data_IF_138487685626
#
_entry.id   IF_138487685626
#
_cell.length_a   1.000
_cell.length_b   1.000
_cell.length_c   1.000
_cell.angle_alpha   90.00
_cell.angle_beta   90.00
_cell.angle_gamma   90.00
#
_symmetry.space_group_name_H-M   'P 1'
#
loop_
_entity.id
_entity.type
_entity.pdbx_description
1 polymer ?
#
# COMPACT_ATOMS: atom_id res chain seq x y z
N UNK A 1 -32.51 42.84 43.64
CA UNK A 1 -32.52 44.24 43.17
C UNK A 1 -32.27 44.04 42.04
N UNK A 2 -33.44 43.95 40.94
CA UNK A 2 -34.05 45.08 40.15
C UNK A 2 -32.81 45.51 38.70
N UNK A 3 -32.94 44.98 37.86
CA UNK A 3 -34.15 44.77 36.58
C UNK A 3 -33.83 46.40 35.58
N UNK A 4 -33.66 46.19 34.18
CA UNK A 4 -34.52 46.92 33.44
C UNK A 4 -33.50 46.89 32.10
N UNK A 5 -33.93 46.87 30.93
CA UNK A 5 -35.23 46.80 29.94
C UNK A 5 -34.25 46.51 28.63
N UNK A 6 -34.83 45.41 27.52
CA UNK A 6 -34.81 45.47 25.94
C UNK A 6 -35.52 46.24 25.52
N UNK A 7 -35.83 46.92 24.63
CA UNK A 7 -37.02 47.14 23.37
C UNK A 7 -36.96 46.15 22.47
N UNK A 8 -38.45 45.38 22.60
CA UNK A 8 -38.98 45.53 21.87
C UNK A 8 -39.89 46.38 21.03
N UNK A 9 -40.76 46.90 19.82
CA UNK A 9 -41.23 46.16 18.48
C UNK A 9 -41.52 46.73 17.65
N UNK A 10 -41.57 45.61 16.48
CA UNK A 10 -42.78 45.61 15.80
C UNK A 10 -42.74 45.00 14.00
N UNK A 11 -43.76 44.00 13.70
CA UNK A 11 -43.57 43.47 12.91
C UNK A 11 -44.23 44.07 11.50
N UNK A 12 -44.13 43.29 10.81
CA UNK A 12 -45.49 42.88 9.36
C UNK A 12 -45.30 42.02 8.87
N UNK A 13 -46.47 40.86 8.98
CA UNK A 13 -46.79 39.81 8.58
C UNK A 13 -47.78 40.49 7.02
N UNK A 14 -47.49 40.15 5.98
CA UNK A 14 -48.54 38.25 5.89
C UNK A 14 -48.09 38.32 4.40
N UNK A 15 -47.69 36.71 3.90
CA UNK A 15 -48.63 36.34 2.65
C UNK A 15 -47.50 34.90 2.21
N UNK A 16 -47.92 34.03 2.27
CA UNK A 16 -47.98 32.47 1.54
C UNK A 16 -48.41 32.97 0.24
N UNK A 17 -48.40 32.47 -0.95
CA UNK A 17 -49.60 31.42 -1.44
C UNK A 17 -48.78 29.71 -2.13
N UNK A 18 -48.99 28.74 -1.37
CA UNK A 18 -49.42 27.63 -2.19
C UNK A 18 -48.43 27.33 -3.64
N UNK A 19 -47.90 25.69 -2.62
CA UNK A 19 -48.12 24.62 -4.00
C UNK A 19 -48.68 24.43 -4.81
N UNK A 20 -48.35 24.49 -6.53
CA UNK A 20 -48.66 23.06 -6.61
C UNK A 20 -47.84 21.97 -7.29
N UNK A 21 -47.28 20.62 -7.32
CA UNK A 21 -47.34 19.46 -7.87
C UNK A 21 -48.71 19.24 -8.48
N UNK A 22 -48.69 18.21 -9.13
CA UNK A 22 -47.92 17.73 -10.17
C UNK A 22 -47.96 17.33 -11.86
N UNK A 23 -46.96 16.83 -12.39
CA UNK A 23 -47.03 15.75 -13.62
C UNK A 23 -46.37 14.50 -13.62
N UNK A 24 -47.22 13.41 -13.26
CA UNK A 24 -47.01 12.08 -13.75
C UNK A 24 -46.93 12.23 -15.22
N UNK A 25 -45.56 12.01 -15.88
CA UNK A 25 -45.56 11.39 -17.08
C UNK A 25 -45.81 9.53 -16.81
N UNK A 26 -46.59 9.17 -17.50
CA UNK A 26 -47.14 7.78 -17.68
C UNK A 26 -46.10 7.17 -18.81
N UNK A 27 -45.83 6.00 -18.72
CA UNK A 27 -45.06 4.93 -19.59
C UNK A 27 -46.54 5.14 -20.45
N UNK A 28 -46.16 4.27 -22.29
CA UNK A 28 -47.01 3.86 -22.65
C UNK A 28 -46.39 3.02 -24.09
N UNK A 29 -46.95 1.45 -23.76
CA UNK A 29 -46.18 0.21 -24.62
C UNK A 29 -46.30 0.33 -26.19
N UNK A 30 -45.64 -0.64 -26.85
CA UNK A 30 -45.27 -0.84 -27.68
C UNK A 30 -46.74 -1.01 -28.70
N UNK A 31 -46.81 -1.15 -29.91
CA UNK A 31 -47.34 -1.88 -31.37
C UNK A 31 -46.09 -2.41 -32.65
N UNK A 32 -46.06 -3.61 -32.36
CA UNK A 32 -45.83 -4.25 -33.44
C UNK A 32 -46.99 -4.23 -34.23
N UNK A 33 -46.47 -4.20 -35.54
CA UNK A 33 -46.84 -4.94 -36.82
C UNK A 33 -46.24 -4.98 -38.21
N UNK A 34 -46.42 -6.08 -39.17
CA UNK A 34 -45.23 -6.60 -40.16
C UNK A 34 -45.68 -6.47 -41.07
N UNK A 35 -45.16 -6.96 -42.43
CA UNK A 35 -45.30 -7.29 -43.97
C UNK A 35 -43.90 -7.22 -44.37
N UNK A 36 -43.55 -7.40 -45.68
CA UNK A 36 -43.99 -8.72 -46.07
C UNK A 36 -42.58 -9.21 -47.49
N UNK A 37 -41.90 -10.28 -47.72
CA UNK A 37 -41.45 -10.19 -48.98
C UNK A 37 -40.68 -11.51 -48.95
N UNK A 38 -40.72 -12.67 -49.19
CA UNK A 38 -41.03 -13.81 -50.26
C UNK A 38 -39.64 -14.05 -50.72
N UNK A 39 -39.26 -15.60 -51.19
CA UNK A 39 -38.75 -16.67 -51.76
C UNK A 39 -38.50 -16.76 -52.56
N UNK A 40 -37.58 -17.63 -53.12
CA UNK A 40 -38.12 -19.31 -53.28
C UNK A 40 -37.10 -20.24 -53.37
N UNK A 41 -36.72 -21.41 -53.38
CA UNK A 41 -36.30 -22.29 -54.04
C UNK A 41 -36.36 -23.83 -53.16
N UNK A 42 -36.80 -24.85 -53.93
CA UNK A 42 -37.00 -26.67 -53.54
C UNK A 42 -35.77 -27.37 -53.73
N UNK A 43 -36.01 -28.87 -53.10
CA UNK A 43 -36.76 -29.63 -54.09
C UNK A 43 -37.16 -30.51 -53.11
N UNK A 44 -38.01 -31.28 -53.95
CA UNK A 44 -38.77 -32.35 -53.86
C UNK A 44 -37.64 -33.84 -54.01
N UNK A 45 -37.92 -35.57 -53.67
CA UNK A 45 -39.23 -35.75 -53.04
C UNK A 45 -38.26 -37.67 -52.68
N UNK A 46 -38.99 -38.48 -51.86
CA UNK A 46 -38.93 -39.85 -51.34
C UNK A 46 -37.46 -40.10 -51.65
N UNK A 47 -37.04 -40.34 -49.94
CA UNK A 47 -37.24 -42.02 -49.67
C UNK A 47 -37.09 -42.39 -48.36
N UNK A 48 -37.94 -43.11 -47.63
CA UNK A 48 -38.35 -43.81 -46.12
C UNK A 48 -37.12 -44.62 -45.78
N UNK A 49 -37.64 -44.80 -44.29
CA UNK A 49 -36.62 -45.11 -42.89
C UNK A 49 -36.16 -45.91 -42.75
N UNK A 50 -34.64 -45.64 -41.94
CA UNK A 50 -34.38 -46.13 -40.75
C UNK A 50 -33.17 -45.74 -39.67
N UNK A 51 -33.61 -45.52 -38.48
CA UNK A 51 -32.66 -45.37 -37.24
C UNK A 51 -31.78 -44.02 -37.47
N UNK A 52 -31.65 -43.47 -35.90
CA UNK A 52 -30.79 -42.40 -35.52
C UNK A 52 -29.47 -42.76 -35.49
N UNK A 53 -29.06 -42.04 -36.95
CA UNK A 53 -27.55 -41.82 -36.59
C UNK A 53 -27.03 -40.43 -35.13
N UNK A 54 -26.80 -40.86 -34.38
CA UNK A 54 -25.87 -40.38 -33.19
C UNK A 54 -25.01 -38.91 -33.91
N UNK A 55 -25.79 -38.08 -33.36
CA UNK A 55 -25.33 -36.70 -33.65
C UNK A 55 -24.52 -36.53 -32.60
N UNK A 56 -23.18 -37.01 -32.70
CA UNK A 56 -21.56 -36.44 -31.92
C UNK A 56 -22.06 -35.45 -31.44
N UNK A 57 -22.38 -35.39 -30.48
CA UNK A 57 -21.91 -33.77 -29.82
C UNK A 57 -20.28 -33.60 -29.52
N UNK A 58 -19.33 -32.73 -29.97
CA UNK A 58 -18.07 -32.80 -29.80
C UNK A 58 -18.35 -31.70 -28.94
N UNK A 59 -18.54 -32.10 -27.78
CA UNK A 59 -18.25 -31.71 -26.41
C UNK A 59 -16.55 -30.82 -26.64
N UNK A 60 -16.72 -29.54 -26.89
CA UNK A 60 -14.86 -28.91 -26.68
C UNK A 60 -14.66 -29.64 -25.25
N UNK A 61 -13.85 -30.52 -25.75
CA UNK A 61 -12.67 -30.76 -24.37
C UNK A 61 -12.12 -29.67 -23.77
N UNK A 62 -11.93 -29.29 -22.89
CA UNK A 62 -12.09 -28.37 -21.87
C UNK A 62 -10.21 -27.74 -21.97
N UNK A 63 -10.00 -26.32 -22.34
CA UNK A 63 -8.79 -26.08 -23.03
C UNK A 63 -7.35 -26.74 -22.18
N UNK A 64 -6.76 -27.35 -22.46
CA UNK A 64 -5.91 -27.95 -21.37
C UNK A 64 -4.79 -27.22 -21.30
N UNK A 65 -4.58 -26.80 -20.20
CA UNK A 65 -3.92 -25.57 -19.73
C UNK A 65 -2.60 -26.12 -19.41
N UNK A 66 -1.37 -25.84 -19.70
CA UNK A 66 0.33 -26.39 -18.84
C UNK A 66 -0.12 -26.75 -17.63
N UNK A 67 0.57 -27.00 -17.11
CA UNK A 67 0.80 -27.60 -16.21
C UNK A 67 1.39 -26.22 -15.06
N UNK A 68 0.93 -26.21 -13.98
CA UNK A 68 1.39 -24.92 -12.97
C UNK A 68 2.65 -25.21 -12.89
N UNK A 69 3.50 -23.97 -12.88
CA UNK A 69 4.97 -24.18 -12.34
C UNK A 69 5.55 -23.12 -11.89
N UNK A 70 6.48 -23.64 -10.43
CA UNK A 70 7.00 -22.47 -9.43
C UNK A 70 8.24 -21.78 -10.03
N UNK A 71 7.93 -20.42 -9.77
CA UNK A 71 8.79 -19.71 -9.80
C UNK A 71 9.43 -19.13 -8.52
N UNK A 72 10.31 -19.22 -7.92
CA UNK A 72 11.13 -18.23 -6.22
C UNK A 72 9.49 -18.59 -5.64
N UNK A 73 8.65 -17.75 -5.72
CA UNK A 73 7.32 -17.19 -4.70
C UNK A 73 6.27 -17.10 -5.75
N UNK A 74 6.27 -17.67 -6.86
CA UNK A 74 5.19 -17.30 -7.63
C UNK A 74 4.82 -18.39 -8.04
N UNK A 75 3.62 -19.20 -8.15
CA UNK A 75 3.00 -19.80 -9.26
C UNK A 75 2.28 -19.26 -10.10
N UNK A 76 2.58 -19.42 -10.96
CA UNK A 76 2.30 -19.14 -12.57
C UNK A 76 1.39 -20.30 -12.92
N UNK A 77 0.32 -19.70 -13.37
CA UNK A 77 -0.31 -20.53 -14.35
C UNK A 77 -0.85 -20.32 -15.44
N UNK A 78 -1.86 -20.84 -16.28
CA UNK A 78 -1.71 -20.74 -17.88
C UNK A 78 -2.65 -20.00 -18.09
N UNK A 79 -2.99 -18.99 -17.25
CA UNK A 79 -3.40 -17.63 -17.04
C UNK A 79 -2.53 -16.79 -16.14
N UNK A 80 -2.79 -15.17 -16.45
CA UNK A 80 -2.36 -14.07 -15.43
C UNK A 80 -3.96 -13.36 -15.21
N UNK A 81 -4.00 -13.15 -14.14
CA UNK A 81 -5.43 -12.63 -13.61
C UNK A 81 -5.18 -10.77 -13.32
N UNK A 82 -3.88 -10.91 -13.98
CA UNK A 82 -3.49 -9.04 -13.98
C UNK A 82 -4.50 -8.91 -15.17
N UNK A 83 -4.31 -9.90 -16.56
CA UNK A 83 -5.03 -9.85 -17.60
C UNK A 83 -6.34 -9.31 -17.19
N UNK A 84 -6.77 -8.15 -17.69
CA UNK A 84 -8.50 -7.66 -17.45
C UNK A 84 -9.30 -8.35 -18.71
N UNK A 85 -8.56 -9.34 -20.18
CA UNK A 85 -9.27 -10.14 -20.61
C UNK A 85 -9.33 -11.73 -20.24
N UNK A 86 -8.98 -11.43 -19.15
CA UNK A 86 -8.86 -13.63 -18.33
C UNK A 86 -10.38 -12.97 -17.76
N UNK A 87 -11.10 -13.60 -17.31
CA UNK A 87 -12.60 -13.75 -16.95
C UNK A 87 -12.82 -14.50 -15.83
N UNK A 88 -12.55 -14.39 -14.46
CA UNK A 88 -12.69 -14.86 -13.51
C UNK A 88 -14.55 -15.64 -13.26
N UNK A 89 -13.92 -17.24 -14.11
CA UNK A 89 -14.77 -17.96 -14.16
C UNK A 89 -14.61 -19.55 -13.65
N UNK A 90 -15.81 -20.14 -13.83
CA UNK A 90 -15.89 -21.54 -13.93
C UNK A 90 -14.96 -22.76 -13.93
N UNK A 91 -14.10 -22.06 -15.09
CA UNK A 91 -12.94 -22.77 -15.73
C UNK A 91 -11.62 -22.16 -14.84
N UNK A 92 -11.52 -20.86 -15.19
CA UNK A 92 -10.24 -20.39 -13.61
C UNK A 92 -10.32 -20.95 -12.51
N UNK A 93 -11.81 -20.70 -12.12
CA UNK A 93 -11.65 -21.01 -10.62
C UNK A 93 -11.63 -22.39 -10.22
N UNK A 94 -12.05 -23.51 -11.22
CA UNK A 94 -12.03 -24.92 -11.20
C UNK A 94 -10.38 -24.98 -11.06
N UNK A 95 -9.35 -24.24 -11.52
CA UNK A 95 -7.87 -24.46 -11.59
C UNK A 95 -7.48 -23.90 -10.08
N UNK A 96 -7.98 -22.62 -10.04
CA UNK A 96 -8.07 -22.16 -8.37
C UNK A 96 -7.83 -23.22 -7.50
N UNK A 97 -9.36 -23.82 -7.38
CA UNK A 97 -9.71 -24.93 -6.09
C UNK A 97 -9.18 -25.95 -6.05
N UNK A 98 -8.12 -26.20 -6.94
CA UNK A 98 -6.91 -27.77 -6.96
C UNK A 98 -5.89 -26.99 -6.41
N UNK A 99 -5.20 -25.79 -6.11
CA UNK A 99 -4.30 -25.42 -5.61
C UNK A 99 -3.78 -25.95 -4.64
N UNK A 100 -4.67 -25.96 -3.52
CA UNK A 100 -4.61 -25.79 -1.87
C UNK A 100 -5.95 -27.19 -1.44
N UNK A 101 -5.25 -27.81 -0.83
CA UNK A 101 -5.60 -28.89 -0.47
C UNK A 101 -7.18 -28.30 0.04
N UNK A 102 -8.48 -29.13 0.22
CA UNK A 102 -9.89 -28.62 1.06
C UNK A 102 -10.11 -27.23 0.89
N UNK A 103 -9.40 -26.72 0.03
CA UNK A 103 -10.25 -25.44 -0.53
C UNK A 103 -11.77 -25.40 -0.78
N UNK A 104 -12.34 -24.96 0.47
CA UNK A 104 -13.50 -24.48 0.19
C UNK A 104 -14.12 -22.96 -0.73
N UNK A 105 -13.60 -22.27 -0.56
CA UNK A 105 -13.42 -21.08 -1.52
C UNK A 105 -12.26 -20.24 -2.00
N UNK A 106 -12.85 -19.79 -2.96
CA UNK A 106 -11.50 -18.58 -3.91
C UNK A 106 -12.53 -17.53 -3.88
N UNK A 107 -12.14 -16.30 -3.43
CA UNK A 107 -12.51 -14.82 -3.87
C UNK A 107 -11.61 -14.04 -4.44
N UNK A 108 -12.22 -13.00 -5.54
CA UNK A 108 -11.40 -12.50 -6.33
C UNK A 108 -11.58 -10.62 -5.14
N UNK A 109 -10.55 -11.05 -4.58
CA UNK A 109 -10.75 -9.38 -3.55
C UNK A 109 -10.04 -8.36 -4.12
N UNK A 110 -10.56 -6.75 -3.97
CA UNK A 110 -10.59 -5.86 -3.82
C UNK A 110 -10.83 -4.64 -5.26
N UNK A 111 -11.62 -6.16 -6.21
CA UNK A 111 -11.41 -5.36 -7.76
C UNK A 111 -10.63 -5.97 -8.75
N UNK A 112 -9.95 -7.25 -8.36
CA UNK A 112 -8.81 -7.69 -8.91
C UNK A 112 -7.68 -7.64 -8.46
N UNK A 113 -7.40 -6.94 -7.38
CA UNK A 113 -6.11 -7.20 -6.71
C UNK A 113 -5.31 -7.92 -6.19
N UNK A 114 -6.64 -8.85 -5.36
CA UNK A 114 -5.76 -10.18 -4.53
C UNK A 114 -6.82 -11.18 -4.89
N UNK A 115 -6.10 -12.55 -4.45
CA UNK A 115 -6.91 -13.80 -4.11
C UNK A 115 -7.15 -13.99 -2.52
N UNK A 116 -8.25 -14.62 -2.57
CA UNK A 116 -8.30 -15.06 -0.79
C UNK A 116 -8.66 -16.44 -0.95
N UNK A 117 -8.25 -17.31 -0.60
CA UNK A 117 -8.43 -18.88 -0.10
C UNK A 117 -8.98 -19.31 1.01
N UNK A 118 -10.26 -19.75 1.17
CA UNK A 118 -10.74 -20.30 2.32
C UNK A 118 -10.22 -21.73 2.20
N UNK A 119 -9.72 -22.57 3.34
CA UNK A 119 -9.69 -23.97 2.93
C UNK A 119 -10.04 -24.28 4.61
N UNK A 120 -10.34 -25.75 4.62
CA UNK A 120 -10.89 -26.07 6.04
C UNK A 120 -9.46 -27.17 6.95
N UNK A 121 -8.60 -26.57 6.32
CA UNK A 121 -7.49 -26.57 7.17
C UNK A 121 -6.07 -26.15 6.46
N UNK A 122 -5.52 -25.43 6.76
CA UNK A 122 -4.41 -24.62 6.42
C UNK A 122 -3.06 -25.50 5.86
N UNK A 123 -3.28 -25.45 5.13
CA UNK A 123 -1.74 -26.48 4.48
C UNK A 123 -0.20 -25.62 4.99
N UNK A 124 0.65 -26.44 5.02
CA UNK A 124 1.83 -26.68 5.64
C UNK A 124 2.29 -25.49 4.74
N UNK A 125 2.86 -23.90 5.43
CA UNK A 125 3.71 -23.14 4.71
C UNK A 125 5.14 -23.58 4.97
N UNK A 126 5.66 -22.93 3.59
CA UNK A 126 5.16 -21.28 2.39
C UNK A 126 4.11 -21.83 1.69
N UNK A 127 3.55 -20.63 2.01
CA UNK A 127 2.56 -20.33 0.64
C UNK A 127 2.68 -19.47 -0.22
N UNK A 128 2.71 -19.08 -1.59
CA UNK A 128 3.45 -18.54 -2.92
C UNK A 128 2.94 -17.11 -2.33
N UNK A 129 3.52 -16.12 -2.62
CA UNK A 129 3.69 -14.32 -2.78
C UNK A 129 2.59 -14.18 -3.38
N UNK A 130 2.62 -14.73 -5.15
CA UNK A 130 1.23 -14.54 -5.84
C UNK A 130 0.93 -16.10 -6.82
N UNK A 131 -0.38 -15.69 -6.89
CA UNK A 131 -1.04 -17.26 -7.84
C UNK A 131 -1.04 -16.24 -8.95
N UNK A 132 -1.14 -16.87 -10.24
CA UNK A 132 -1.62 -16.02 -11.60
C UNK A 132 -1.55 -14.75 -11.63
N UNK A 133 -0.23 -14.14 -11.38
CA UNK A 133 -0.16 -12.81 -10.72
C UNK A 133 -0.47 -11.88 -9.82
N UNK A 134 -1.36 -12.51 -9.09
CA UNK A 134 -2.04 -12.04 -8.15
C UNK A 134 -1.94 -12.06 -6.64
N UNK A 135 -1.26 -11.54 -5.52
CA UNK A 135 -1.41 -11.16 -4.43
C UNK A 135 -2.41 -12.65 -3.71
N UNK A 136 -1.81 -13.15 -2.72
CA UNK A 136 -3.06 -14.49 -2.27
C UNK A 136 -2.75 -14.17 -0.08
N UNK A 137 -3.99 -14.28 0.04
CA UNK A 137 -4.02 -14.41 1.27
C UNK A 137 -4.83 -15.81 1.31
N UNK A 138 -4.68 -16.32 2.47
CA UNK A 138 -5.35 -18.02 2.52
C UNK A 138 -5.55 -17.97 4.65
N UNK A 139 -6.94 -18.64 4.62
CA UNK A 139 -7.63 -18.66 6.25
C UNK A 139 -8.21 -19.72 6.12
N UNK A 140 -8.30 -20.15 6.87
CA UNK A 140 -9.68 -21.48 7.54
C UNK A 140 -10.58 -20.94 8.38
N UNK A 141 -11.63 -21.93 8.26
CA UNK A 141 -13.43 -21.66 9.11
C UNK A 141 -13.43 -21.15 10.55
N UNK A 142 -11.67 -21.75 11.12
CA UNK A 142 -11.81 -21.56 12.03
C UNK A 142 -10.89 -20.35 13.08
N UNK A 143 -10.97 -19.32 12.02
CA UNK A 143 -10.24 -18.02 11.86
C UNK A 143 -8.77 -18.30 12.17
N UNK A 144 -8.06 -19.46 11.78
CA UNK A 144 -6.85 -19.46 11.33
C UNK A 144 -5.79 -18.63 10.47
N UNK A 145 -4.98 -18.27 10.07
CA UNK A 145 -4.60 -17.58 8.37
C UNK A 145 -5.31 -15.97 8.49
N UNK A 146 -5.23 -15.99 7.19
CA UNK A 146 -5.67 -14.42 6.99
C UNK A 146 -7.26 -14.35 5.75
N UNK A 147 -7.71 -13.72 6.69
CA UNK A 147 -9.41 -13.36 5.62
C UNK A 147 -9.35 -12.52 5.13
N UNK A 148 -8.78 -10.91 5.42
CA UNK A 148 -8.34 -9.88 4.62
C UNK A 148 -7.24 -9.37 4.74
N UNK A 149 -6.79 -9.04 3.08
CA UNK A 149 -5.52 -8.52 2.86
C UNK A 149 -5.32 -7.13 3.49
N UNK A 150 -6.24 -6.16 3.61
CA UNK A 150 -6.46 -4.91 4.66
C UNK A 150 -7.33 -5.37 5.74
N UNK A 151 -7.40 -4.69 7.11
CA UNK A 151 -8.24 -4.48 8.07
C UNK A 151 -9.66 -3.96 7.52
N UNK A 152 -10.64 -4.88 8.26
CA UNK A 152 -12.08 -4.08 7.96
C UNK A 152 -12.54 -4.15 9.45
N UNK A 153 -12.12 -2.78 9.64
CA UNK A 153 -12.15 -1.99 10.77
C UNK A 153 -14.19 -1.26 10.56
N UNK A 154 -13.79 -0.29 12.15
CA UNK A 154 -15.33 0.75 12.08
C UNK A 154 -15.15 1.40 10.39
N UNK A 155 -16.72 1.31 10.39
CA UNK A 155 -16.43 2.39 8.84
C UNK A 155 -17.26 3.94 9.47
N UNK A 156 -16.59 5.10 8.26
CA UNK A 156 -17.16 6.40 8.60
C UNK A 156 -18.93 6.15 8.50
N UNK A 157 -19.52 7.52 8.92
CA UNK A 157 -20.47 7.73 8.07
C UNK A 157 -20.71 8.35 6.79
N UNK A 158 -21.53 7.72 6.19
CA UNK A 158 -21.56 7.39 4.71
C UNK A 158 -22.61 8.45 4.12
N UNK A 159 -23.20 9.49 5.40
CA UNK A 159 -24.22 10.54 4.75
C UNK A 159 -22.61 11.58 4.56
N UNK A 160 -21.42 11.27 5.38
CA UNK A 160 -20.52 12.43 5.09
C UNK A 160 -19.55 11.99 4.35
N UNK A 161 -19.50 13.05 3.72
CA UNK A 161 -18.35 13.19 2.28
C UNK A 161 -17.38 13.97 2.16
N UNK A 162 -16.02 13.99 2.08
CA UNK A 162 -14.91 15.49 1.92
C UNK A 162 -14.41 14.99 0.75
N UNK A 163 -14.42 16.21 0.31
CA UNK A 163 -13.22 16.18 -1.13
C UNK A 163 -14.12 15.38 -2.29
N UNK A 164 -15.03 15.49 -2.34
CA UNK A 164 -15.80 15.12 -3.22
C UNK A 164 -15.57 15.37 -5.07
N UNK A 165 -14.83 16.71 -4.86
CA UNK A 165 -14.09 17.06 -6.00
C UNK A 165 -12.75 15.78 -6.94
N UNK A 166 -12.22 15.41 -5.78
CA UNK A 166 -11.31 14.60 -6.27
C UNK A 166 -11.66 13.11 -6.18
N UNK A 167 -11.73 12.27 -6.98
CA UNK A 167 -11.54 10.33 -7.53
C UNK A 167 -10.75 9.63 -7.01
N UNK A 168 -10.19 9.30 -5.96
CA UNK A 168 -9.27 8.53 -5.43
C UNK A 168 -9.42 7.20 -5.73
N UNK A 169 -10.46 6.42 -6.73
CA UNK A 169 -10.46 5.41 -7.09
C UNK A 169 -9.65 5.14 -8.38
N UNK A 170 -9.34 6.54 -8.96
CA UNK A 170 -8.60 6.57 -10.32
C UNK A 170 -7.50 6.93 -10.57
N UNK A 171 -7.40 7.54 -8.92
CA UNK A 171 -6.14 8.59 -8.71
C UNK A 171 -4.61 7.79 -9.29
N UNK A 172 -3.80 7.98 -9.98
CA UNK A 172 -2.63 7.36 -9.55
C UNK A 172 -1.82 6.81 -7.82
N UNK A 173 -0.97 6.03 -8.48
CA UNK A 173 -0.28 6.46 -6.95
C UNK A 173 1.31 7.25 -6.98
N UNK A 174 0.97 8.10 -7.35
CA UNK A 174 2.22 9.55 -7.41
C UNK A 174 2.25 9.91 -6.09
N UNK A 175 3.25 10.07 -5.71
CA UNK A 175 3.53 11.31 -4.55
C UNK A 175 3.15 12.33 -4.50
N UNK A 176 2.85 13.39 -5.74
CA UNK A 176 2.35 14.55 -5.65
C UNK A 176 1.00 14.31 -5.52
N UNK A 177 -0.06 13.30 -6.25
CA UNK A 177 -1.50 13.55 -5.88
C UNK A 177 -1.62 12.90 -4.55
N UNK A 178 -0.96 12.46 -4.11
CA UNK A 178 -0.91 12.20 -2.63
C UNK A 178 -0.60 13.31 -1.92
N UNK A 179 0.25 14.16 -2.28
CA UNK A 179 0.42 15.37 -1.33
C UNK A 179 -0.96 16.43 -1.98
N UNK A 180 -1.00 16.72 -2.58
CA UNK A 180 -2.38 17.41 -3.13
C UNK A 180 -4.09 17.45 -2.59
N UNK A 181 -3.80 15.50 -1.98
CA UNK A 181 -5.04 15.07 -1.61
C UNK A 181 -4.75 15.40 0.04
N UNK A 182 -3.38 15.69 0.79
CA UNK A 182 -2.92 15.16 2.24
C UNK A 182 -3.28 16.77 3.21
N UNK A 183 -3.23 17.88 2.26
CA UNK A 183 -3.71 19.03 3.45
C UNK A 183 -5.18 19.11 3.08
N UNK A 184 -6.22 18.83 1.75
CA UNK A 184 -7.52 18.95 1.40
C UNK A 184 -7.94 18.03 2.18
N UNK A 185 -7.83 17.15 2.31
CA UNK A 185 -8.39 15.96 3.22
C UNK A 185 -7.96 15.99 4.86
N UNK A 186 -6.89 16.84 5.13
CA UNK A 186 -6.62 16.69 6.93
C UNK A 186 -7.45 17.58 7.11
N UNK A 187 -7.57 18.87 6.33
CA UNK A 187 -8.31 20.13 6.71
C UNK A 187 -9.70 19.78 6.52
N UNK A 188 -10.31 19.60 5.74
CA UNK A 188 -11.74 18.81 5.83
C UNK A 188 -12.16 17.85 7.05
N UNK A 189 -11.48 16.94 7.08
CA UNK A 189 -11.76 16.15 8.31
C UNK A 189 -11.74 16.28 9.57
N UNK A 190 -10.53 17.29 9.95
CA UNK A 190 -10.90 18.42 11.41
C UNK A 190 -11.44 19.81 11.24
N UNK A 191 -12.21 20.19 10.00
CA UNK A 191 -13.66 20.82 10.27
C UNK A 191 -14.55 19.88 10.38
N UNK A 192 -14.72 18.74 10.03
CA UNK A 192 -15.94 18.12 10.41
C UNK A 192 -15.91 17.45 11.91
N UNK A 193 -14.34 17.19 12.95
CA UNK A 193 -14.28 16.60 13.80
C UNK A 193 -13.05 17.61 14.84
N UNK A 194 -13.57 18.61 15.04
CA UNK A 194 -11.90 19.72 15.62
C UNK A 194 -11.54 19.10 16.60
N UNK A 195 -10.14 18.86 16.68
CA UNK A 195 -8.91 18.24 17.52
C UNK A 195 -9.34 17.06 17.11
N UNK A 196 -9.58 16.28 16.49
CA UNK A 196 -9.48 15.03 16.14
C UNK A 196 -7.75 14.36 16.01
N UNK A 197 -7.34 13.50 16.77
CA UNK A 197 -5.80 12.82 16.61
C UNK A 197 -5.69 12.28 15.39
N UNK A 198 -6.00 12.57 14.39
CA UNK A 198 -5.35 11.65 12.86
C UNK A 198 -3.95 11.46 12.93
N UNK A 199 -3.08 10.28 12.96
CA UNK A 199 -2.00 9.96 12.33
C UNK A 199 -1.49 9.62 11.31
N UNK A 200 -2.29 9.07 10.24
CA UNK A 200 -2.37 8.64 9.49
C UNK A 200 -3.57 8.36 7.99
N UNK A 201 -3.39 8.64 6.77
CA UNK A 201 -3.86 8.39 5.65
C UNK A 201 -3.70 7.15 4.98
N UNK A 202 -4.18 5.92 4.65
CA UNK A 202 -3.30 4.93 4.01
C UNK A 202 -4.87 4.33 2.62
N UNK A 203 -4.35 5.14 1.76
CA UNK A 203 -5.43 4.72 0.20
C UNK A 203 -4.59 3.00 -0.10
N UNK A 204 -5.56 1.49 0.06
CA UNK A 204 -5.64 0.60 0.12
C UNK A 204 -5.78 -0.06 -1.73
N UNK A 205 -5.23 -0.98 -1.95
CA UNK A 205 -5.46 -1.73 -3.45
C UNK A 205 -6.98 -1.94 -3.62
N UNK A 206 -7.69 -2.00 -2.64
CA UNK A 206 -8.95 -1.99 -2.80
C UNK A 206 -9.82 -0.67 -2.91
N UNK A 207 -9.01 0.61 -3.05
CA UNK A 207 -9.47 1.51 -3.19
C UNK A 207 -10.24 2.31 -1.89
N UNK A 208 -9.88 2.27 -0.93
CA UNK A 208 -10.57 2.41 0.38
C UNK A 208 -9.49 3.17 1.54
N UNK A 209 -9.66 3.91 1.80
CA UNK A 209 -8.88 5.22 3.31
C UNK A 209 -9.34 4.25 4.29
N UNK A 210 -8.30 4.19 5.09
CA UNK A 210 -7.55 3.54 6.31
C UNK A 210 -7.18 5.26 7.22
N UNK A 211 -7.95 5.46 8.01
CA UNK A 211 -7.83 6.53 8.52
C UNK A 211 -7.22 6.07 9.99
N UNK A 212 -5.76 6.71 10.32
CA UNK A 212 -5.19 6.11 11.30
C UNK A 212 -5.25 7.11 12.55
N UNK A 213 -6.11 6.77 13.59
CA UNK A 213 -6.20 7.63 14.48
C UNK A 213 -5.08 7.18 15.87
N UNK A 214 -4.52 7.72 16.97
CA UNK A 214 -4.51 7.33 18.22
C UNK A 214 -5.19 6.72 19.02
N UNK A 215 -4.68 5.99 19.71
CA UNK A 215 -5.64 5.42 20.44
C UNK A 215 -6.29 5.97 21.35
N UNK A 216 -5.88 7.29 21.90
CA UNK A 216 -7.00 7.96 23.32
C UNK A 216 -8.35 8.11 22.67
N UNK A 217 -8.13 8.46 21.41
CA UNK A 217 -9.47 8.85 20.86
C UNK A 217 -10.96 8.06 20.77
N UNK A 218 -12.11 8.70 21.87
CA UNK A 218 -13.00 8.55 21.67
C UNK A 218 -14.32 8.30 20.49
N UNK A 219 -13.63 7.19 19.67
CA UNK A 219 -14.34 7.51 18.42
C UNK A 219 -15.42 7.17 18.48
N UNK A 220 -16.52 6.69 19.37
CA UNK A 220 -17.80 6.23 19.52
C UNK A 220 -18.70 8.23 19.58
N UNK A 221 -18.27 8.56 20.73
CA UNK A 221 -18.58 9.77 20.55
C UNK A 221 -18.38 10.92 19.20
N UNK A 222 -17.68 10.30 18.75
CA UNK A 222 -17.06 11.47 17.35
C UNK A 222 -17.86 10.77 15.94
N UNK A 223 -17.89 9.45 16.35
CA UNK A 223 -18.37 8.86 14.96
C UNK A 223 -19.70 9.21 13.98
N UNK A 224 -20.32 9.96 14.88
CA UNK A 224 -21.49 10.65 13.96
C UNK A 224 -21.33 11.74 13.10
N UNK A 225 -19.73 12.03 12.93
CA UNK A 225 -18.92 13.60 12.53
C UNK A 225 -18.27 12.74 11.66
N UNK A 226 -17.79 11.59 11.66
CA UNK A 226 -16.73 10.80 10.86
C UNK A 226 -17.23 10.85 9.66
N UNK A 227 -16.40 11.25 8.02
CA UNK A 227 -16.54 11.26 6.67
C UNK A 227 -16.58 9.48 6.95
N UNK A 228 -17.95 8.62 5.95
CA UNK A 228 -17.66 7.97 5.63
C UNK A 228 -16.90 7.40 4.21
N UNK A 229 -16.60 8.72 3.52
CA UNK A 229 -16.07 8.73 2.39
C UNK A 229 -15.47 9.87 2.18
N UNK A 230 -14.03 9.63 1.36
CA UNK A 230 -12.98 10.48 1.21
C UNK A 230 -12.77 10.52 -0.25
N UNK A 231 -12.79 11.37 -1.04
CA UNK A 231 -12.24 11.68 -2.33
C UNK A 231 -13.36 10.52 -3.23
N UNK A 232 -14.65 9.93 -2.79
CA UNK A 232 -15.58 8.55 -3.44
C UNK A 232 -14.87 7.91 -3.09
N UNK A 233 -14.06 7.82 -2.33
CA UNK A 233 -13.19 5.98 -1.80
C UNK A 233 -14.31 5.71 -0.18
N UNK A 234 -14.28 4.23 -0.15
CA UNK A 234 -14.64 4.03 1.15
C UNK A 234 -13.61 4.63 2.33
N UNK A 235 -14.40 4.81 3.31
CA UNK A 235 -13.25 5.29 4.72
C UNK A 235 -13.95 4.77 5.84
N UNK A 236 -12.15 3.30 6.65
CA UNK A 236 -12.76 2.57 7.52
C UNK A 236 -11.47 3.88 8.98
N UNK A 237 -12.01 3.26 9.81
CA UNK A 237 -11.34 4.05 10.99
C UNK A 237 -10.44 2.89 11.80
N UNK A 238 -8.87 3.40 12.16
CA UNK A 238 -8.13 2.47 13.03
C UNK A 238 -7.56 3.34 13.80
N UNK A 239 -7.59 2.34 14.97
CA UNK A 239 -6.10 3.02 16.05
C UNK A 239 -4.95 2.31 15.76
N UNK A 240 -3.85 3.47 16.51
CA UNK A 240 -2.33 3.07 16.13
C UNK A 240 -2.32 1.32 16.73
N UNK A 241 -2.49 1.39 17.53
CA UNK A 241 -2.94 -0.23 18.42
C UNK A 241 -3.05 -1.58 17.12
N UNK A 242 -4.09 -0.65 16.83
CA UNK A 242 -4.79 -1.84 15.71
C UNK A 242 -3.67 -2.40 14.43
N UNK A 243 -2.89 -1.74 14.08
CA UNK A 243 -1.44 -1.66 13.39
C UNK A 243 -0.65 -2.88 13.52
N UNK A 244 -0.58 -2.79 14.84
CA UNK A 244 0.44 -3.47 15.55
C UNK A 244 2.31 -3.34 15.16
N UNK A 245 1.97 -2.21 14.73
CA UNK A 245 3.30 -1.56 14.27
C UNK A 245 4.18 -2.00 16.00
N UNK A 246 5.97 -1.65 15.50
CA UNK A 246 6.18 -2.07 16.64
C UNK A 246 6.54 -0.74 17.46
N UNK A 247 6.03 -1.01 19.01
CA UNK A 247 5.84 0.27 19.84
C UNK A 247 6.97 0.45 20.15
N UNK A 248 6.78 2.46 20.12
CA UNK A 248 7.92 2.98 20.72
C UNK A 248 8.71 2.83 21.78
N UNK A 249 8.53 1.45 22.74
CA UNK A 249 9.54 1.53 23.37
C UNK A 249 9.85 -0.02 22.56
N UNK A 250 9.66 -0.76 21.93
CA UNK A 250 10.37 -1.53 20.74
C UNK A 250 10.96 -0.59 19.82
N UNK A 251 10.39 0.48 19.77
CA UNK A 251 11.98 1.07 18.59
C UNK A 251 13.08 1.23 19.41
N UNK A 252 13.28 0.74 20.38
CA UNK A 252 14.86 0.11 21.07
C UNK A 252 15.25 -1.25 20.52
N UNK A 253 14.01 -1.82 19.68
CA UNK A 253 14.38 -2.89 18.70
C UNK A 253 14.67 -2.60 17.73
N UNK A 254 14.01 -1.74 17.01
CA UNK A 254 14.23 -1.18 15.41
C UNK A 254 15.19 -0.03 15.48
N UNK A 255 15.73 0.71 16.77
CA UNK A 255 16.83 0.92 17.03
C UNK A 255 17.81 -0.04 17.48
N UNK A 256 18.97 -0.36 16.85
CA UNK A 256 20.45 -0.62 17.43
C UNK A 256 19.86 -1.47 18.71
N UNK A 257 20.33 -2.72 18.87
CA UNK A 257 21.37 -3.30 20.34
C UNK A 257 23.03 -2.83 19.46
N UNK A 258 23.04 -1.69 19.29
CA UNK A 258 24.67 -0.81 19.61
C UNK A 258 24.46 -0.72 20.87
N UNK A 259 24.71 -1.84 21.77
CA UNK A 259 25.08 -1.30 23.23
C UNK A 259 25.79 0.04 23.26
N UNK A 260 25.94 1.44 23.56
CA UNK A 260 26.34 2.88 23.61
C UNK A 260 27.58 2.07 24.79
N UNK A 261 28.41 2.12 24.22
CA UNK A 261 29.82 1.99 25.01
C UNK A 261 30.41 3.22 25.02
N UNK A 262 29.79 4.25 25.66
CA UNK A 262 30.33 6.04 26.15
C UNK A 262 32.22 5.85 26.16
N UNK A 263 32.41 4.53 26.00
CA UNK A 263 34.41 5.07 26.28
C UNK A 263 34.82 4.75 24.85
N UNK A 264 34.15 4.80 23.58
CA UNK A 264 34.61 4.31 22.16
C UNK A 264 34.07 4.66 20.71
N UNK A 265 33.28 5.66 21.17
CA UNK A 265 32.32 5.91 19.51
C UNK A 265 31.41 4.82 19.30
N UNK A 266 30.09 5.13 18.83
CA UNK A 266 29.41 4.01 18.04
C UNK A 266 29.27 3.89 17.16
N UNK A 267 29.80 2.55 16.62
CA UNK A 267 30.14 1.64 15.58
C UNK A 267 29.04 0.68 14.59
N UNK A 268 28.95 1.87 13.71
CA UNK A 268 27.68 0.94 12.72
C UNK A 268 28.26 0.14 11.76
N UNK A 269 28.26 -1.23 12.24
CA UNK A 269 28.88 -2.27 11.72
C UNK A 269 27.48 -3.05 11.09
N UNK A 270 26.31 -2.53 10.87
CA UNK A 270 25.38 -3.13 10.52
C UNK A 270 25.22 -3.20 9.11
N UNK A 271 24.70 -3.67 8.41
CA UNK A 271 24.56 -3.95 7.08
C UNK A 271 23.61 -3.55 6.23
N UNK A 272 23.24 -2.81 6.07
CA UNK A 272 21.87 -1.90 5.17
C UNK A 272 22.80 -1.68 3.88
N UNK A 273 21.61 -1.32 2.57
CA UNK A 273 21.53 -0.42 1.80
C UNK A 273 21.56 0.86 1.90
N UNK A 274 22.95 1.52 2.32
CA UNK A 274 22.59 2.87 2.33
C UNK A 274 23.14 3.34 1.12
N UNK A 275 22.55 4.28 0.29
CA UNK A 275 22.62 4.65 -1.13
C UNK A 275 23.53 6.27 -0.68
N UNK A 276 24.47 6.69 -1.92
CA UNK A 276 25.29 7.50 -2.31
C UNK A 276 24.32 8.78 -2.67
N UNK A 277 24.13 9.82 -2.30
CA UNK A 277 23.64 11.33 -2.87
C UNK A 277 24.14 12.07 -3.05
N UNK A 278 23.62 13.05 -4.19
CA UNK A 278 24.58 13.86 -4.73
C UNK A 278 23.33 15.26 -4.20
N UNK A 279 23.53 16.78 -3.71
CA UNK A 279 22.75 17.59 -3.93
C UNK A 279 23.26 18.20 -5.47
N UNK A 280 22.16 19.37 -5.69
CA UNK A 280 22.18 20.47 -6.57
C UNK A 280 24.02 21.13 -6.60
N UNK A 281 24.42 21.39 -5.73
CA UNK A 281 25.84 22.13 -5.41
C UNK A 281 26.97 20.76 -5.69
N UNK A 282 26.35 19.81 -6.04
CA UNK A 282 27.51 18.57 -6.29
C UNK A 282 27.93 18.11 -4.76
N UNK A 283 28.00 18.35 -3.97
CA UNK A 283 27.77 17.74 -2.75
C UNK A 283 27.83 16.68 -2.27
N UNK A 284 28.31 15.61 -1.86
CA UNK A 284 28.00 14.15 -2.03
C UNK A 284 27.50 13.67 -0.07
N UNK A 285 26.59 13.04 -0.65
CA UNK A 285 26.43 12.32 0.80
C UNK A 285 25.89 10.89 0.83
N UNK A 286 25.78 10.24 2.02
CA UNK A 286 25.42 9.27 2.56
C UNK A 286 24.00 8.85 3.12
N UNK A 287 23.06 8.07 3.00
CA UNK A 287 22.15 7.99 3.66
C UNK A 287 21.92 7.03 4.61
N UNK A 288 21.84 7.30 6.12
CA UNK A 288 21.80 6.89 7.34
C UNK A 288 20.61 6.72 8.30
N UNK A 289 20.52 5.93 9.26
CA UNK A 289 19.53 5.92 10.10
C UNK A 289 19.60 7.01 11.26
N UNK A 290 18.76 7.70 11.50
CA UNK A 290 18.58 9.02 12.27
C UNK A 290 18.46 8.45 13.54
N UNK A 291 17.92 7.68 13.94
CA UNK A 291 17.78 7.25 15.19
C UNK A 291 19.18 6.19 15.72
N UNK A 292 19.76 5.93 14.65
CA UNK A 292 20.81 4.94 14.94
C UNK A 292 21.99 5.62 15.28
N UNK A 293 22.00 7.32 14.86
CA UNK A 293 23.14 8.37 15.24
C UNK A 293 23.12 8.82 16.71
N UNK A 294 24.28 8.50 17.33
CA UNK A 294 24.88 8.68 18.36
C UNK A 294 25.32 10.06 18.91
N UNK A 295 25.30 10.73 20.08
CA UNK A 295 26.15 11.64 20.29
C UNK A 295 26.95 12.62 19.91
N UNK A 296 28.11 11.44 19.16
CA UNK A 296 28.94 11.71 18.99
C UNK A 296 28.72 12.19 16.81
N UNK A 297 28.26 11.81 16.71
CA UNK A 297 27.23 12.15 14.99
C UNK A 297 28.49 11.44 13.78
N UNK A 298 28.84 10.21 14.36
CA UNK A 298 30.00 10.55 13.50
C UNK A 298 29.61 8.59 13.07
N UNK A 299 29.75 8.33 11.97
CA UNK A 299 29.82 6.80 10.96
C UNK A 299 30.81 6.33 10.51
N UNK A 300 31.00 4.73 11.36
CA UNK A 300 31.87 4.03 11.09
C UNK A 300 31.78 3.08 10.49
N UNK A 301 32.62 2.04 9.23
CA UNK A 301 32.90 0.99 8.65
C UNK A 301 33.57 -0.07 10.09
N UNK A 302 33.26 -1.18 10.76
CA UNK A 302 33.86 -1.98 11.18
C UNK A 302 35.01 -2.89 9.94
N UNK A 303 35.87 -2.96 10.17
CA UNK A 303 36.63 -3.81 8.90
C UNK A 303 36.98 -5.35 9.66
N UNK A 304 37.07 -6.17 8.37
CA UNK A 304 37.03 -7.48 9.24
C UNK A 304 38.14 -7.58 10.05
N UNK A 305 38.98 -7.18 10.07
CA UNK A 305 39.80 -6.98 11.49
C UNK A 305 39.24 -6.94 12.82
N UNK A 306 38.24 -6.27 12.49
CA UNK A 306 37.66 -5.48 13.93
C UNK A 306 37.99 -4.37 13.90
N UNK A 307 38.76 -3.32 13.08
CA UNK A 307 38.97 -1.87 13.51
C UNK A 307 38.07 -1.18 12.89
N UNK A 308 37.71 0.11 13.52
CA UNK A 308 36.94 1.37 12.71
C UNK A 308 37.46 2.01 12.02
N UNK A 309 37.05 1.96 11.08
CA UNK A 309 37.16 3.18 9.79
C UNK A 309 36.30 4.45 9.66
N UNK A 310 36.35 4.93 10.37
CA UNK A 310 35.39 7.02 9.84
C UNK A 310 35.28 6.50 8.34
N UNK A 311 33.96 6.70 8.00
CA UNK A 311 33.38 7.19 7.01
C UNK A 311 32.97 8.60 6.99
N UNK A 312 32.40 9.24 8.01
CA UNK A 312 31.65 10.64 7.92
C UNK A 312 31.38 11.00 8.76
N UNK A 313 30.30 12.00 8.90
CA UNK A 313 29.67 12.55 10.16
C UNK A 313 28.20 13.07 9.47
N UNK A 314 27.40 12.65 10.52
CA UNK A 314 26.02 13.11 10.04
C UNK A 314 25.67 14.78 10.20
N UNK A 315 25.14 15.51 9.24
CA UNK A 315 24.89 16.96 9.00
C UNK A 315 24.08 17.10 8.88
N UNK A 316 22.55 16.46 8.59
CA UNK A 316 21.30 17.24 8.58
C UNK A 316 20.46 15.23 8.65
N UNK A 317 19.37 15.93 9.15
CA UNK A 317 18.21 14.74 9.30
C UNK A 317 16.79 15.59 8.17
N UNK A 318 16.59 14.62 7.49
CA UNK A 318 15.46 15.09 6.65
C UNK A 318 14.40 15.01 7.69
N UNK A 319 13.61 15.79 7.31
CA UNK A 319 12.37 16.02 8.65
C UNK A 319 11.50 14.74 8.86
N UNK A 320 11.28 14.82 9.79
CA UNK A 320 10.10 13.30 9.87
C UNK A 320 10.51 12.58 9.53
N UNK A 321 11.27 11.94 8.28
CA UNK A 321 12.10 10.92 7.89
C UNK A 321 12.40 10.02 8.63
N UNK A 322 13.47 10.07 9.38
CA UNK A 322 14.50 9.47 10.24
C UNK A 322 15.10 9.24 9.02
N UNK A 323 15.30 9.61 8.26
CA UNK A 323 16.82 9.68 7.20
C UNK A 323 17.81 10.74 7.55
N UNK A 324 18.93 10.23 8.00
CA UNK A 324 20.02 11.19 7.64
C UNK A 324 21.00 11.64 6.19
N UNK A 325 21.17 12.36 6.59
CA UNK A 325 22.37 12.69 5.51
C UNK A 325 24.21 12.38 6.49
N UNK A 326 24.79 11.95 5.82
CA UNK A 326 26.02 11.56 6.26
C UNK A 326 27.27 12.38 5.39
N UNK A 327 27.97 13.03 5.97
CA UNK A 327 28.45 13.88 5.14
C UNK A 327 30.42 12.85 4.78
N UNK A 328 30.69 12.71 3.85
CA UNK A 328 32.14 11.34 3.81
C UNK A 328 33.12 12.12 3.61
N UNK A 329 33.92 11.36 4.60
CA UNK A 329 35.19 11.62 4.66
C UNK A 329 35.94 11.98 3.28
N UNK A 330 36.73 12.75 3.03
CA UNK A 330 37.96 12.88 1.88
C UNK A 330 37.82 11.41 1.38
N UNK A 331 38.09 10.98 0.05
CA UNK A 331 38.31 10.17 -0.74
C UNK A 331 37.86 8.76 -0.01
N UNK A 332 36.33 8.54 0.63
CA UNK A 332 35.67 7.53 0.58
C UNK A 332 34.91 7.61 -0.39
N UNK A 333 34.75 7.01 -1.10
CA UNK A 333 33.69 6.55 -2.56
C UNK A 333 33.13 5.78 -1.99
N UNK A 334 31.44 5.97 -2.57
CA UNK A 334 30.63 5.31 -2.54
C UNK A 334 30.18 4.53 -3.49
N UNK A 335 29.49 3.32 -3.65
CA UNK A 335 29.30 2.27 -5.20
C UNK A 335 27.47 2.46 -4.66
N UNK A 336 26.74 2.52 -5.91
CA UNK A 336 24.95 2.69 -5.60
C UNK A 336 25.00 1.43 -5.75
N UNK A 337 25.30 0.06 -4.63
CA UNK A 337 24.46 -1.25 -5.23
C UNK A 337 24.01 -1.51 -4.29
N UNK A 338 22.62 -2.73 -4.49
CA UNK A 338 22.60 -3.58 -3.55
C UNK A 338 23.64 -4.71 -3.12
N UNK A 339 23.68 -4.96 -1.67
CA UNK A 339 24.86 -6.34 -1.57
C UNK A 339 24.82 -7.36 -2.51
N UNK A 340 25.70 -8.19 -3.00
CA UNK A 340 26.15 -9.13 -3.43
C UNK A 340 25.07 -10.43 -2.94
N UNK A 341 24.52 -11.14 -4.02
CA UNK A 341 24.16 -12.23 -3.96
C UNK A 341 24.61 -13.43 -4.58
N UNK A 342 24.51 -14.77 -3.93
CA UNK A 342 25.29 -15.42 -4.99
C UNK A 342 23.62 -16.43 -5.80
N UNK A 343 24.76 -16.10 -6.86
CA UNK A 343 23.56 -17.45 -8.19
C UNK A 343 22.65 -15.93 -8.82
N UNK A 344 22.65 -14.59 -8.45
CA UNK A 344 21.46 -13.88 -8.62
C UNK A 344 22.15 -12.14 -8.83
N UNK A 345 22.24 -11.76 -10.45
CA UNK A 345 22.79 -10.43 -10.32
C UNK A 345 21.76 -9.47 -10.28
N UNK A 346 21.91 -8.84 -9.18
CA UNK A 346 21.07 -7.47 -8.28
C UNK A 346 21.34 -6.65 -9.36
N UNK A 347 20.67 -5.77 -9.94
CA UNK A 347 20.73 -4.72 -10.53
C UNK A 347 21.43 -3.29 -9.70
N UNK A 348 22.42 -2.42 -10.42
CA UNK A 348 23.02 -1.76 -9.60
C UNK A 348 21.48 -0.40 -9.17
N UNK A 349 21.89 0.42 -8.13
CA UNK A 349 20.29 1.80 -8.21
C UNK A 349 20.77 2.38 -9.67
N UNK A 350 19.55 2.68 -10.23
CA UNK A 350 19.93 3.79 -11.40
C UNK A 350 19.68 5.16 -10.76
N UNK A 351 18.64 5.12 -10.64
CA UNK A 351 18.03 6.78 -9.68
C UNK A 351 17.21 6.57 -8.71
N UNK A 352 16.55 7.63 -7.98
CA UNK A 352 16.10 7.52 -7.18
C UNK A 352 14.42 7.70 -8.03
N UNK A 353 13.17 7.52 -6.94
CA UNK A 353 11.80 7.24 -8.00
C UNK A 353 11.71 9.57 -7.56
N UNK A 354 10.49 9.67 -8.41
CA UNK A 354 10.49 10.86 -8.26
C UNK A 354 11.44 12.01 -8.76
N UNK A 355 12.75 11.61 -9.31
CA UNK A 355 13.94 11.97 -10.07
C UNK A 355 13.14 12.79 -11.67
N UNK A 356 12.35 11.64 -12.00
CA UNK A 356 11.43 12.03 -13.24
C UNK A 356 9.78 12.40 -12.53
N UNK A 357 9.43 13.15 -12.97
CA UNK A 357 7.70 13.82 -12.90
C UNK A 357 6.93 12.66 -12.99
N UNK A 358 7.17 11.87 -14.32
CA UNK A 358 5.82 10.82 -14.52
C UNK A 358 6.88 9.44 -13.81
N UNK A 359 7.25 9.47 -13.09
CA UNK A 359 7.54 8.25 -12.21
C UNK A 359 6.65 8.17 -11.31
N UNK A 360 6.52 6.40 -11.33
CA UNK A 360 4.84 5.79 -10.67
C UNK A 360 5.57 4.43 -10.17
N UNK A 361 5.18 4.22 -9.52
CA UNK A 361 5.07 2.84 -8.85
C UNK A 361 3.06 2.42 -8.29
N UNK A 362 2.70 1.59 -9.24
CA UNK A 362 1.70 1.24 -9.09
C UNK A 362 1.29 -0.49 -7.79
N UNK A 363 -0.27 -0.30 -8.08
CA UNK A 363 -0.28 -1.15 -7.14
C UNK A 363 0.13 -2.86 -8.26
N UNK A 364 0.67 -3.52 -7.19
CA UNK A 364 0.79 -4.99 -7.46
C UNK A 364 2.20 -5.08 -7.99
N UNK A 365 2.84 -3.55 -8.15
CA UNK A 365 4.58 -3.37 -8.82
C UNK A 365 5.32 -3.91 -7.85
N UNK A 366 6.09 -5.11 -8.43
CA UNK A 366 7.17 -5.66 -7.12
C UNK A 366 8.42 -4.81 -6.63
N UNK A 367 8.57 -4.72 -5.40
CA UNK A 367 9.47 -3.64 -4.93
C UNK A 367 10.76 -5.17 -3.77
N UNK A 368 11.74 -4.78 -3.91
CA UNK A 368 12.96 -5.61 -3.26
C UNK A 368 13.33 -5.21 -2.72
N UNK A 369 13.91 -5.35 -1.76
CA UNK A 369 14.45 -5.01 -0.66
C UNK A 369 16.05 -6.06 -0.06
N UNK A 370 17.10 -5.73 0.31
CA UNK A 370 17.96 -6.72 0.19
C UNK A 370 18.69 -6.63 2.33
N UNK A 371 18.88 -7.36 2.75
CA UNK A 371 19.56 -7.79 3.61
C UNK A 371 20.74 -8.59 3.38
N UNK A 372 22.25 -8.61 4.18
CA UNK A 372 23.76 -9.40 4.36
C UNK A 372 22.80 -10.79 5.03
N UNK A 373 21.39 -10.60 5.43
CA UNK A 373 21.44 -11.92 6.51
C UNK A 373 20.14 -12.53 5.93
N UNK A 374 19.38 -11.89 5.15
CA UNK A 374 18.13 -12.36 4.08
C UNK A 374 18.19 -12.88 2.79
N UNK A 375 19.42 -11.73 2.24
CA UNK A 375 19.50 -12.00 0.81
C UNK A 375 18.00 -10.62 0.53
N UNK A 376 18.35 -10.84 -1.23
CA UNK A 376 16.65 -10.41 -1.57
C UNK A 376 15.71 -10.77 -1.32
N UNK A 377 14.49 -10.14 -0.52
CA UNK A 377 13.50 -10.25 -0.25
C UNK A 377 11.98 -9.75 -1.18
N UNK A 378 11.67 -10.00 -1.83
CA UNK A 378 10.27 -9.59 -2.63
C UNK A 378 8.79 -9.28 -1.84
N UNK A 379 8.44 -8.12 -2.48
CA UNK A 379 7.06 -7.68 -2.07
C UNK A 379 6.53 -6.94 -3.16
N UNK A 380 5.40 -6.99 -2.60
CA UNK A 380 4.20 -6.14 -3.34
C UNK A 380 3.85 -4.72 -3.20
N UNK A 381 3.77 -3.93 -4.11
CA UNK A 381 3.16 -2.57 -3.77
C UNK A 381 1.58 -2.62 -3.69
N UNK A 382 1.01 -2.16 -2.09
CA UNK A 382 -0.23 -2.53 -1.81
C UNK A 382 -0.94 -1.35 -1.63
N UNK A 383 -0.55 -0.84 -1.02
CA UNK A 383 -1.09 0.37 -0.85
C UNK A 383 0.02 1.61 -0.26
N UNK A 384 -0.63 2.84 -0.53
CA UNK A 384 -0.04 4.35 -0.15
C UNK A 384 -0.78 5.13 0.42
N UNK A 385 0.27 5.53 1.67
CA UNK A 385 -0.36 6.63 2.62
C UNK A 385 0.41 7.89 3.08
N UNK A 386 0.16 8.51 4.17
CA UNK A 386 0.71 10.00 4.51
C UNK A 386 0.73 10.04 5.62
N UNK A 387 1.96 9.78 6.48
CA UNK A 387 2.02 10.26 7.58
C UNK A 387 1.37 11.68 8.71
N UNK A 388 0.98 12.42 9.43
CA UNK A 388 0.91 13.75 9.97
C UNK A 388 1.60 13.71 11.04
N UNK A 389 2.55 14.54 10.52
CA UNK A 389 3.96 15.31 11.83
C UNK A 389 3.18 16.45 12.14
N UNK A 390 2.56 16.68 13.59
CA UNK A 390 2.78 17.85 14.67
C UNK A 390 3.67 18.42 14.82
N UNK A 391 3.89 19.77 14.34
CA UNK A 391 4.80 20.73 15.13
C UNK A 391 3.81 21.46 15.99
N UNK A 392 4.25 21.32 17.18
CA UNK A 392 4.16 21.79 18.55
C UNK A 392 5.10 23.52 17.95
N UNK A 393 5.84 23.81 17.59
CA UNK A 393 6.28 25.04 17.07
C UNK A 393 5.88 25.31 16.04
N UNK A 394 5.70 26.97 16.13
CA UNK A 394 5.83 27.92 15.19
C UNK A 394 7.54 28.35 14.08
N UNK A 395 7.12 27.39 13.08
CA UNK A 395 8.98 27.63 12.24
C UNK A 395 8.64 27.65 11.15
N UNK A 396 9.13 29.05 11.11
CA UNK A 396 10.05 30.20 9.93
C UNK A 396 9.96 29.67 8.92
N UNK A 397 10.82 28.25 8.04
CA UNK A 397 10.89 27.67 7.06
C UNK A 397 9.61 27.21 6.28
N UNK A 398 9.86 27.63 4.81
CA UNK A 398 9.30 27.00 4.03
C UNK A 398 9.23 25.24 3.74
N UNK A 399 10.44 24.99 3.50
CA UNK A 399 10.76 23.42 3.49
C UNK A 399 10.35 22.35 4.65
N UNK A 400 10.34 23.14 5.86
CA UNK A 400 9.75 21.74 6.59
C UNK A 400 7.86 22.12 6.71
N UNK A 401 7.48 23.30 6.16
CA UNK A 401 5.80 23.30 6.01
C UNK A 401 5.69 22.36 5.14
N UNK A 402 6.54 21.86 3.53
CA UNK A 402 6.00 21.12 2.84
C UNK A 402 6.46 19.31 3.07
N UNK A 403 7.00 19.00 4.31
CA UNK A 403 6.98 18.21 4.81
C UNK A 403 6.31 17.70 5.97
N UNK A 404 5.66 18.43 6.22
CA UNK A 404 4.44 18.40 7.02
C UNK A 404 3.79 16.63 7.16
N UNK A 405 3.27 16.21 5.80
CA UNK A 405 3.36 15.15 5.42
C UNK A 405 4.12 14.54 4.75
N UNK A 406 4.62 12.96 5.00
CA UNK A 406 6.03 11.89 4.78
C UNK A 406 4.74 10.99 4.47
N UNK A 407 5.41 10.63 3.14
CA UNK A 407 4.50 9.52 2.00
C UNK A 407 5.65 8.30 2.47
N UNK A 408 4.27 7.17 2.33
CA UNK A 408 4.57 6.10 2.95
C UNK A 408 3.84 5.31 1.88
N UNK A 409 4.99 3.52 1.73
CA UNK A 409 4.71 3.03 0.44
C UNK A 409 4.35 1.68 1.65
N UNK A 410 3.40 0.79 1.68
CA UNK A 410 2.87 -0.10 2.08
C UNK A 410 3.15 -1.60 1.62
N UNK A 411 3.73 -2.71 1.42
CA UNK A 411 4.32 -3.10 0.63
C UNK A 411 4.13 -4.64 1.20
N UNK A 412 3.09 -5.47 0.43
CA UNK A 412 2.97 -7.19 0.79
C UNK A 412 4.07 -7.98 0.64
N UNK A 413 5.03 -8.46 1.82
CA UNK A 413 5.73 -9.42 1.27
C UNK A 413 5.83 -10.44 1.54
N UNK A 414 4.22 -11.40 1.44
CA UNK A 414 3.10 -12.57 2.23
C UNK A 414 3.03 -12.96 3.09
N UNK A 415 2.13 -13.55 3.35
CA UNK A 415 1.61 -13.91 4.51
C UNK A 415 2.65 -14.65 5.82
N UNK A 416 2.68 -14.68 6.56
CA UNK A 416 3.36 -14.96 7.76
C UNK A 416 2.24 -15.59 9.34
N UNK A 417 2.71 -16.81 9.47
CA UNK A 417 1.97 -17.69 10.28
C UNK A 417 2.95 -18.23 11.06
N UNK A 418 2.86 -17.72 13.02
CA UNK A 418 3.49 -18.54 13.67
C UNK A 418 4.08 -20.15 13.21
N UNK A 419 4.92 -20.59 13.29
CA UNK A 419 6.46 -20.45 13.87
C UNK A 419 7.27 -19.77 12.49
N UNK A 420 6.83 -19.13 11.96
CA UNK A 420 7.65 -18.81 10.47
C UNK A 420 8.26 -17.71 10.75
N UNK A 421 9.66 -17.99 10.59
CA UNK A 421 11.02 -16.69 10.77
C UNK A 421 11.41 -16.24 9.74
N UNK A 422 11.64 -16.89 8.45
CA UNK A 422 11.97 -17.13 7.56
C UNK A 422 11.88 -15.55 6.25
N UNK A 423 10.85 -15.17 6.79
CA UNK A 423 9.67 -13.65 6.32
C UNK A 423 10.00 -12.65 6.79
N UNK A 424 10.59 -13.04 8.45
CA UNK A 424 10.96 -11.70 9.48
C UNK A 424 12.35 -11.04 9.08
N UNK A 425 11.94 -9.84 8.45
CA UNK A 425 13.27 -8.40 8.20
C UNK A 425 14.06 -8.37 9.46
N UNK A 426 15.17 -8.71 9.19
CA UNK A 426 16.33 -8.83 10.50
C UNK A 426 16.15 -7.49 11.55
N UNK A 427 16.53 -7.53 12.24
CA UNK A 427 16.92 -5.91 13.13
C UNK A 427 18.18 -5.58 12.13
N UNK A 428 18.02 -3.91 12.21
CA UNK A 428 18.97 -3.18 11.83
C UNK A 428 18.91 -3.61 10.22
N UNK A 429 18.10 -3.80 9.63
CA UNK A 429 17.66 -3.59 8.06
C UNK A 429 16.96 -1.91 8.15
N UNK A 430 16.30 -1.43 8.52
CA UNK A 430 15.65 -0.23 8.65
C UNK A 430 16.80 0.76 8.09
N UNK A 431 15.97 1.85 7.01
CA UNK A 431 16.20 2.73 5.91
C UNK A 431 17.40 2.08 4.45
N UNK A 432 17.37 0.55 4.87
CA UNK A 432 17.99 -0.10 3.71
C UNK A 432 16.85 0.50 2.32
N UNK A 433 17.39 0.85 0.99
CA UNK A 433 16.94 1.41 0.39
C UNK A 433 16.17 0.14 -0.63
N UNK A 434 14.62 0.53 -0.86
CA UNK A 434 13.97 -0.80 -1.54
C UNK A 434 14.07 -0.37 -3.20
N UNK A 435 13.92 -0.80 -3.96
CA UNK A 435 13.54 -0.69 -5.47
C UNK A 435 13.26 -1.71 -6.35
N UNK A 436 12.93 -1.29 -7.33
CA UNK A 436 11.87 -1.92 -8.60
C UNK A 436 12.63 -2.92 -9.54
N UNK A 437 12.39 -3.39 -10.44
CA UNK A 437 13.02 -4.25 -11.21
C UNK A 437 13.54 -3.72 -12.12
N UNK A 438 13.99 -2.41 -12.21
CA UNK A 438 15.08 -1.78 -13.15
C UNK A 438 16.18 -1.01 -11.63
N UNK A 439 16.25 -1.37 -11.02
CA UNK A 439 17.22 -0.85 -9.79
C UNK A 439 16.87 0.64 -9.40
N UNK A 440 15.74 1.05 -10.12
CA UNK A 440 15.07 2.56 -9.14
C UNK A 440 14.37 2.14 -7.95
N UNK A 441 15.71 3.01 -6.85
CA UNK A 441 15.11 3.31 -5.74
C UNK A 441 13.96 3.86 -5.20
N UNK A 442 12.88 2.96 -4.77
CA UNK A 442 11.27 3.18 -4.19
C UNK A 442 11.10 3.85 -3.21
N UNK A 443 12.24 3.26 -2.09
CA UNK A 443 12.06 4.00 -0.64
C UNK A 443 13.04 3.50 0.01
N UNK A 444 12.83 3.59 1.41
CA UNK A 444 13.85 3.36 2.53
C UNK A 444 12.42 2.89 3.83
N UNK A 445 13.08 1.44 4.03
CA UNK A 445 12.62 0.92 4.65
C UNK A 445 12.68 1.28 6.03
N UNK A 446 11.41 0.76 6.92
CA UNK A 446 11.48 1.55 8.01
C UNK A 446 11.02 0.44 8.90
N UNK A 447 10.31 -0.33 8.71
CA UNK A 447 9.56 -1.73 9.95
C UNK A 447 8.77 -2.71 8.76
N UNK A 448 8.83 -3.50 9.61
CA UNK A 448 8.03 -4.58 9.49
C UNK A 448 6.81 -4.88 10.10
N UNK A 449 5.90 -5.38 10.02
CA UNK A 449 4.54 -5.77 10.75
C UNK A 449 4.47 -7.16 10.89
N UNK A 450 4.75 -7.86 11.83
CA UNK A 450 4.81 -9.26 11.73
C UNK A 450 3.73 -9.84 12.66
N UNK A 451 2.92 -9.08 13.58
CA UNK A 451 1.58 -9.43 14.58
C UNK A 451 0.74 -8.48 13.52
N UNK A 452 -0.80 -9.18 13.81
CA UNK A 452 -2.10 -8.08 14.05
C UNK A 452 -2.76 -8.39 12.28
N UNK A 453 -3.85 -7.65 12.07
CA UNK A 453 -4.18 -7.40 10.91
C UNK A 453 -3.22 -7.28 9.48
N UNK A 454 -2.05 -6.14 9.53
CA UNK A 454 -1.73 -6.17 8.55
C UNK A 454 -0.32 -6.47 8.62
N UNK A 455 -0.34 -8.02 9.35
CA UNK A 455 0.75 -8.64 9.48
C UNK A 455 1.48 -9.13 7.85
N UNK A 456 2.51 -9.25 7.56
CA UNK A 456 3.09 -9.68 6.48
C UNK A 456 2.92 -8.39 5.85
N UNK A 457 3.33 -7.12 5.67
CA UNK A 457 3.26 -5.65 5.47
C UNK A 457 4.92 -5.05 6.17
N UNK A 458 4.83 -4.56 4.89
CA UNK A 458 6.09 -3.20 5.83
C UNK A 458 6.10 -2.10 5.40
N UNK A 459 6.50 -0.73 5.66
CA UNK A 459 6.64 0.37 6.04
C UNK A 459 7.62 0.91 4.98
N UNK A 460 7.11 1.65 4.05
CA UNK A 460 8.71 2.50 3.39
C UNK A 460 8.56 3.39 3.09
N UNK A 461 9.50 4.59 3.80
CA UNK A 461 9.53 6.45 2.99
C UNK A 461 9.50 6.29 1.92
N UNK A 462 9.02 7.11 1.09
CA UNK A 462 9.31 7.33 -0.49
C UNK A 462 10.13 7.87 -0.58
N UNK A 463 10.62 7.39 -1.81
CA UNK A 463 12.02 8.01 -2.40
C UNK A 463 12.36 9.73 -2.93
N UNK A 464 10.81 9.76 -3.00
CA UNK A 464 10.42 11.23 -3.40
C UNK A 464 10.49 12.14 -2.35
N UNK A 465 10.33 11.86 -0.88
CA UNK A 465 10.95 12.40 -0.07
C UNK A 465 12.23 13.05 0.23
N UNK A 466 13.29 11.96 -0.40
CA UNK A 466 14.72 12.63 -0.72
C UNK A 466 14.60 13.54 -1.96
N UNK A 467 14.25 13.40 -3.16
CA UNK A 467 14.32 13.71 -4.04
C UNK A 467 14.32 15.48 -3.89
N UNK A 468 12.43 15.49 -2.94
CA UNK A 468 11.99 16.99 -2.69
C UNK A 468 13.07 17.41 -1.86
N UNK A 469 13.90 16.97 -1.06
CA UNK A 469 15.23 17.36 -0.12
C UNK A 469 15.58 18.15 -1.27
N UNK A 470 16.14 17.78 -2.26
CA UNK A 470 17.05 18.49 -3.18
C UNK A 470 17.85 17.65 -3.13
N UNK A 471 18.16 16.39 -3.21
CA UNK A 471 19.23 15.22 -3.28
C UNK A 471 18.96 14.01 -4.39
N UNK A 472 19.30 13.59 -5.50
CA UNK A 472 19.35 12.47 -6.31
C UNK A 472 20.73 11.29 -6.21
N UNK A 473 20.38 10.26 -6.55
CA UNK A 473 21.60 9.40 -6.62
C UNK A 473 22.60 9.76 -7.33
N UNK A 474 23.64 9.50 -6.65
CA UNK A 474 24.97 10.13 -7.06
C UNK A 474 26.00 9.33 -6.91
#
# INVERSE_FOLDING_TARGET
MAERSSPEAKGQEIVNPSTPSPRKREINPGSAQPSKGRSLATPSSNDEPDSPRLLSSQAKSPPTYPAPSWHKRHLKLPFDLRDRNVKFDNNVLRVLYNIFPDTVDVLEGGNRHYLHFTVKKLPEAPWPLTIAGLPITIGDNEGNGKGTMFPMTMAGNMSIRICDDTDARFMPLESQAFRSLAESVTRAILTCVPGLAVLEFILDAERRFHVVLEDGVDINSVWARLPGRIAKCWTMYLFETDLRRPSPGNRQALLRQVMPNPGHGIVDDTAYNVIGLVNDAGDKFMTGASHGIGESETFHQTLPSGDKRLLGRAVEELSFTNISLVELQPGVQFVNEPFEQQGETVPPFTRLLGEDMDDKIDIADRVFLNSPQTGAMEGLMMAKGWKMHRNDSETTHLSKAQLRYVIYDWVYIGQIEPPRTDLIIPYGTCRSATWDEQGRVTGFFQYQVVEGPMRGFYASVSADEVVKAGYRLG
#
